data_IF_255725600688
#
_entry.id   IF_255725600688
#
_cell.length_a   1.000
_cell.length_b   1.000
_cell.length_c   1.000
_cell.angle_alpha   90.00
_cell.angle_beta   90.00
_cell.angle_gamma   90.00
#
_symmetry.space_group_name_H-M   'P 1'
#
loop_
_entity.id
_entity.type
_entity.pdbx_description
1 polymer ?
#
# COMPACT_ATOMS: atom_id res chain seq x y z
N UNK A 1 2.57 29.34 -15.13
CA UNK A 1 3.34 28.43 -14.75
C UNK A 1 1.58 27.52 -14.12
N UNK A 2 1.09 28.01 -12.88
CA UNK A 2 -0.40 28.18 -12.12
C UNK A 2 -1.11 27.58 -12.87
N UNK A 3 -1.08 27.55 -14.24
CA UNK A 3 -2.19 27.36 -15.16
C UNK A 3 -2.53 25.92 -15.47
N UNK A 4 -0.98 25.58 -15.65
CA UNK A 4 -0.67 23.66 -15.88
C UNK A 4 -1.69 22.69 -15.02
N UNK A 5 -0.97 22.89 -13.51
CA UNK A 5 -0.91 22.12 -12.83
C UNK A 5 -3.11 21.96 -12.67
N UNK A 6 -3.24 23.32 -12.52
CA UNK A 6 -4.80 23.19 -12.33
C UNK A 6 -5.90 22.82 -13.32
N UNK A 7 -4.81 22.83 -14.83
CA UNK A 7 -5.66 22.37 -16.00
C UNK A 7 -5.28 21.15 -15.83
N UNK A 8 -4.35 20.08 -15.42
CA UNK A 8 -4.28 18.91 -15.53
C UNK A 8 -5.40 18.31 -14.02
N UNK A 9 -4.62 18.90 -12.93
CA UNK A 9 -5.90 18.57 -12.07
C UNK A 9 -7.49 18.19 -12.15
N UNK A 10 -8.18 19.24 -13.05
CA UNK A 10 -9.65 19.44 -14.01
C UNK A 10 -9.41 18.93 -15.00
N UNK A 11 -8.32 18.54 -15.91
CA UNK A 11 -8.94 17.70 -16.99
C UNK A 11 -8.94 16.31 -16.86
N UNK A 12 -7.98 15.82 -16.31
CA UNK A 12 -7.35 14.40 -16.03
C UNK A 12 -8.43 13.08 -15.45
N UNK A 13 -8.82 11.87 -15.82
CA UNK A 13 -8.66 10.91 -15.07
C UNK A 13 -7.83 10.66 -14.53
N UNK A 14 -8.40 9.77 -13.06
CA UNK A 14 -6.79 10.26 -12.03
C UNK A 14 -6.95 8.77 -11.40
N UNK A 15 -5.58 8.58 -11.41
CA UNK A 15 -5.25 6.86 -10.93
C UNK A 15 -4.32 7.21 -9.71
N UNK A 16 -4.97 7.87 -8.57
CA UNK A 16 -4.15 8.30 -7.43
C UNK A 16 -5.18 8.03 -5.99
N UNK A 17 -4.17 7.45 -4.88
CA UNK A 17 -4.83 7.57 -3.77
C UNK A 17 -5.61 8.54 -3.60
N UNK A 18 -7.16 8.27 -2.59
CA UNK A 18 -7.77 9.12 -2.24
C UNK A 18 -7.67 9.77 -0.93
N UNK A 19 -6.49 9.35 -0.28
CA UNK A 19 -6.35 9.86 0.92
C UNK A 19 -4.87 11.40 0.31
N UNK A 20 -4.41 11.15 -0.49
CA UNK A 20 -3.73 11.95 -0.89
C UNK A 20 -4.63 13.02 -1.83
N UNK A 21 -5.32 12.51 -2.70
CA UNK A 21 -5.56 13.54 -2.67
C UNK A 21 -6.76 14.44 -2.22
N UNK A 22 -7.49 13.74 -1.14
CA UNK A 22 -7.96 14.76 -0.03
C UNK A 22 -7.26 15.40 0.44
N UNK A 23 -6.28 15.46 0.95
CA UNK A 23 -4.90 16.41 1.65
C UNK A 23 -4.76 17.45 0.55
N UNK A 24 -4.60 17.03 -0.23
CA UNK A 24 -4.31 18.32 -1.23
C UNK A 24 -5.17 19.09 -1.91
N UNK A 25 -6.87 18.26 -1.30
CA UNK A 25 -8.05 19.22 -2.23
C UNK A 25 -7.71 20.85 -1.80
N UNK A 26 -7.64 21.28 -0.54
CA UNK A 26 -7.47 22.45 0.61
C UNK A 26 -6.55 23.37 -0.47
N UNK A 27 -5.52 22.88 -1.38
CA UNK A 27 -4.39 23.66 -1.95
C UNK A 27 -5.08 23.76 -3.58
N UNK A 28 -5.52 22.98 -3.90
CA UNK A 28 -6.38 23.11 -5.01
C UNK A 28 -7.75 24.13 -4.86
N UNK A 29 -8.79 24.16 -4.07
CA UNK A 29 -9.64 25.26 -3.67
C UNK A 29 -8.87 26.47 -3.42
N UNK A 30 -7.58 26.32 -2.96
CA UNK A 30 -6.88 27.79 -2.81
C UNK A 30 -6.47 28.15 -3.71
N UNK A 31 -6.17 27.79 -5.06
CA UNK A 31 -5.46 28.57 -5.99
C UNK A 31 -7.01 28.36 -6.95
N UNK A 32 -7.89 28.07 -7.17
CA UNK A 32 -8.60 28.27 -6.96
C UNK A 32 -9.64 29.36 -6.65
N UNK A 33 -9.39 29.74 -5.49
CA UNK A 33 -10.32 31.14 -5.17
C UNK A 33 -8.67 31.85 -5.62
N UNK A 34 -7.89 32.52 -5.65
CA UNK A 34 -6.74 33.41 -6.40
C UNK A 34 -5.47 33.26 -4.86
N UNK A 35 -5.71 31.90 -4.19
CA UNK A 35 -4.82 32.62 -3.21
C UNK A 35 -3.25 32.21 -3.55
N UNK A 36 -1.89 33.40 -3.80
CA UNK A 36 -0.98 32.98 -3.73
C UNK A 36 -0.43 31.67 -2.71
N UNK A 37 0.08 30.58 -3.22
CA UNK A 37 0.85 30.17 -2.51
C UNK A 37 1.84 30.34 -2.72
N UNK A 38 2.57 31.65 -2.22
CA UNK A 38 4.10 31.61 -2.21
C UNK A 38 4.85 30.54 -1.68
N UNK A 39 5.27 29.95 -3.01
CA UNK A 39 6.66 28.71 -2.04
C UNK A 39 7.83 29.92 -1.88
N UNK A 40 8.06 29.67 -0.63
CA UNK A 40 9.08 29.78 0.31
C UNK A 40 10.22 29.56 -0.74
N UNK A 41 10.96 30.34 -1.27
CA UNK A 41 11.73 30.61 -2.07
C UNK A 41 13.12 29.92 -1.03
N UNK A 42 13.34 29.49 0.83
CA UNK A 42 14.11 29.55 1.21
C UNK A 42 14.34 28.54 1.88
N UNK A 43 13.23 27.14 1.67
CA UNK A 43 13.51 26.12 1.70
C UNK A 43 14.69 25.23 0.60
N UNK A 44 15.84 25.21 1.10
CA UNK A 44 16.66 24.44 0.20
C UNK A 44 16.04 23.48 0.63
N UNK A 45 15.37 22.46 -0.04
CA UNK A 45 14.57 21.67 0.29
C UNK A 45 15.98 20.43 -0.36
N UNK A 46 16.27 19.58 0.43
CA UNK A 46 17.28 18.67 0.43
C UNK A 46 17.16 17.43 -1.06
N UNK A 47 16.06 17.45 -1.37
CA UNK A 47 14.91 16.31 -1.82
C UNK A 47 15.33 16.65 -3.46
N UNK A 48 15.75 17.54 -4.16
CA UNK A 48 15.71 17.89 -5.59
C UNK A 48 17.26 16.46 -5.86
N UNK A 49 17.89 16.32 -5.01
CA UNK A 49 19.34 15.35 -4.97
C UNK A 49 18.61 14.00 -4.60
N UNK A 50 17.76 13.81 -4.37
CA UNK A 50 16.82 12.25 -3.70
C UNK A 50 15.85 11.79 -5.25
N UNK A 51 15.47 12.89 -6.03
CA UNK A 51 14.54 12.83 -7.06
C UNK A 51 15.40 11.95 -8.28
N UNK A 52 16.88 12.25 -8.44
CA UNK A 52 17.42 12.02 -9.70
C UNK A 52 18.04 10.55 -9.87
N UNK A 53 18.13 9.97 -10.38
CA UNK A 53 18.83 8.84 -10.88
C UNK A 53 20.10 8.52 -10.70
N UNK A 54 20.81 7.39 -10.04
CA UNK A 54 21.70 7.01 -9.86
C UNK A 54 22.16 5.71 -9.67
N UNK A 55 23.37 5.25 -9.80
CA UNK A 55 23.49 3.72 -9.46
C UNK A 55 24.41 3.47 -8.45
N UNK A 56 24.49 2.48 -8.42
CA UNK A 56 25.45 1.39 -7.15
C UNK A 56 26.31 0.49 -7.77
N UNK A 57 27.28 -0.11 -6.98
CA UNK A 57 28.18 -1.15 -7.25
C UNK A 57 27.15 -2.18 -6.54
N UNK A 58 26.86 -3.54 -7.13
CA UNK A 58 26.53 -4.82 -6.59
C UNK A 58 27.46 -5.03 -5.18
N UNK A 59 28.96 -5.09 -5.49
CA UNK A 59 30.29 -5.26 -4.34
C UNK A 59 29.99 -4.33 -3.76
N UNK A 60 29.45 -2.65 -3.30
CA UNK A 60 29.53 -1.72 -2.98
C UNK A 60 28.45 -0.56 -2.65
N UNK A 61 27.30 -1.23 -2.04
CA UNK A 61 25.83 -0.66 -2.49
C UNK A 61 25.94 0.82 -1.51
N UNK A 62 26.93 1.00 -0.64
CA UNK A 62 27.01 2.46 0.07
C UNK A 62 27.47 3.71 -0.93
N UNK A 63 28.57 2.80 -2.28
CA UNK A 63 29.11 3.88 -2.73
C UNK A 63 27.93 4.44 -3.81
N UNK A 64 27.43 5.75 -3.99
CA UNK A 64 26.66 5.99 -4.78
C UNK A 64 27.52 7.01 -6.36
N UNK A 65 27.04 6.70 -7.20
CA UNK A 65 27.79 7.75 -8.66
C UNK A 65 26.21 7.93 -9.32
N UNK A 66 26.78 9.34 -9.35
CA UNK A 66 25.56 10.38 -9.76
C UNK A 66 25.48 10.24 -11.37
N UNK A 67 26.12 9.66 -11.97
CA UNK A 67 25.99 9.40 -13.36
C UNK A 67 26.47 7.45 -13.32
N UNK A 68 26.16 7.21 -14.75
CA UNK A 68 25.91 5.97 -14.97
C UNK A 68 27.40 5.52 -15.91
N UNK A 69 27.93 6.59 -16.18
CA UNK A 69 29.02 6.69 -17.12
C UNK A 69 30.42 6.56 -15.66
N UNK A 70 30.07 7.11 -14.39
CA UNK A 70 31.18 7.00 -13.62
C UNK A 70 30.81 5.55 -12.62
N UNK A 71 29.66 4.94 -13.18
CA UNK A 71 29.74 3.78 -12.27
C UNK A 71 30.71 2.87 -12.96
N UNK A 72 31.11 1.74 -12.47
CA UNK A 72 31.66 0.71 -13.26
C UNK A 72 31.10 -0.37 -13.35
N UNK A 73 31.63 -1.15 -14.62
CA UNK A 73 30.58 -2.17 -15.04
C UNK A 73 29.66 -3.14 -14.16
N UNK A 74 28.60 -3.42 -14.33
CA UNK A 74 27.79 -4.58 -13.67
C UNK A 74 26.93 -3.29 -12.49
N UNK A 75 27.17 -2.30 -12.67
CA UNK A 75 26.24 -1.43 -11.43
C UNK A 75 24.84 -1.70 -11.14
N UNK A 76 23.92 -0.95 -10.50
CA UNK A 76 22.68 -1.34 -10.81
C UNK A 76 22.36 0.22 -11.05
N UNK A 77 21.34 0.55 -11.73
CA UNK A 77 21.02 1.92 -11.63
C UNK A 77 19.51 1.98 -10.59
N UNK A 78 19.38 2.59 -9.56
CA UNK A 78 17.94 3.21 -8.88
C UNK A 78 17.39 4.46 -9.48
N UNK A 79 16.09 4.05 -9.85
CA UNK A 79 15.12 5.47 -10.63
C UNK A 79 13.92 5.41 -9.55
N UNK A 80 14.71 6.54 -8.71
CA UNK A 80 13.35 7.14 -7.63
C UNK A 80 11.97 7.63 -7.96
N UNK A 81 10.81 6.95 -8.01
CA UNK A 81 9.65 7.37 -8.35
C UNK A 81 8.79 7.98 -6.98
N UNK A 82 9.38 9.19 -7.08
CA UNK A 82 8.32 9.68 -5.53
C UNK A 82 7.64 10.83 -5.83
N UNK A 83 6.54 10.62 -5.14
CA UNK A 83 5.48 11.73 -4.79
C UNK A 83 4.19 11.56 -6.20
N UNK A 84 3.27 12.23 -6.27
CA UNK A 84 2.23 12.00 -7.83
C UNK A 84 3.13 11.76 -8.89
N UNK A 85 2.47 10.68 -9.86
CA UNK A 85 2.74 10.98 -11.42
C UNK A 85 2.03 11.70 -11.58
N UNK A 86 2.91 12.67 -12.31
CA UNK A 86 2.34 13.33 -14.00
C UNK A 86 3.30 13.29 -14.82
N UNK A 87 2.01 13.52 -16.07
CA UNK A 87 2.68 13.38 -17.35
C UNK A 87 4.28 13.61 -17.70
N UNK A 88 4.24 14.99 -17.45
CA UNK A 88 5.39 16.03 -17.86
C UNK A 88 6.42 16.49 -16.43
N UNK A 89 7.21 16.67 -16.33
CA UNK A 89 7.66 17.28 -14.92
C UNK A 89 7.07 18.53 -14.67
N UNK A 90 6.31 19.05 -13.82
CA UNK A 90 6.37 19.81 -12.98
C UNK A 90 6.60 20.66 -11.54
N UNK A 91 7.41 21.63 -11.19
CA UNK A 91 7.67 22.33 -10.46
C UNK A 91 6.72 23.60 -10.30
N UNK A 92 6.03 23.16 -9.46
CA UNK A 92 5.06 23.70 -8.78
C UNK A 92 4.40 23.54 -7.26
N UNK A 93 4.50 24.71 -6.71
CA UNK A 93 4.19 25.24 -5.10
C UNK A 93 5.09 24.09 -4.42
N UNK A 94 6.47 23.76 -4.54
CA UNK A 94 7.56 22.91 -3.51
C UNK A 94 7.67 21.62 -3.98
N UNK A 95 6.43 20.84 -4.55
CA UNK A 95 5.90 19.46 -4.74
C UNK A 95 6.59 19.43 -6.00
N UNK A 96 7.32 18.29 -6.13
CA UNK A 96 7.95 17.69 -7.34
C UNK A 96 7.33 16.59 -7.59
N UNK A 97 6.82 17.23 -9.33
CA UNK A 97 5.84 15.65 -9.04
C UNK A 97 7.00 14.83 -10.41
N UNK A 98 6.84 13.65 -10.10
CA UNK A 98 7.43 12.85 -11.23
C UNK A 98 7.13 12.80 -12.92
N UNK A 99 7.63 13.25 -13.45
CA UNK A 99 7.27 13.35 -14.86
C UNK A 99 7.81 11.91 -15.57
N UNK A 100 6.48 11.23 -15.93
CA UNK A 100 6.22 9.83 -16.59
C UNK A 100 7.16 9.45 -17.44
N UNK A 101 6.96 10.91 -18.50
CA UNK A 101 8.16 11.23 -19.80
C UNK A 101 9.23 10.78 -19.36
N UNK A 102 9.90 11.75 -18.57
CA UNK A 102 11.39 12.03 -17.83
C UNK A 102 11.42 10.79 -17.23
N UNK A 103 10.78 9.78 -16.51
CA UNK A 103 11.27 8.89 -15.68
C UNK A 103 11.36 7.71 -16.37
N UNK A 104 10.22 7.17 -17.61
CA UNK A 104 10.22 6.56 -18.80
C UNK A 104 11.59 6.73 -19.83
N UNK A 105 12.57 7.57 -20.03
CA UNK A 105 13.62 8.19 -20.42
C UNK A 105 15.09 7.23 -20.06
N UNK A 106 14.89 7.79 -18.45
CA UNK A 106 15.81 7.41 -17.62
C UNK A 106 15.58 5.44 -17.36
N UNK A 107 15.01 5.45 -17.39
CA UNK A 107 14.54 4.19 -17.48
C UNK A 107 15.35 3.48 -18.41
N UNK A 108 15.04 3.57 -19.84
CA UNK A 108 15.44 3.80 -21.36
C UNK A 108 17.07 3.78 -21.43
N UNK A 109 17.51 5.46 -20.73
CA UNK A 109 18.83 5.48 -20.89
C UNK A 109 19.79 4.59 -19.66
N UNK A 110 19.07 3.70 -18.61
CA UNK A 110 19.35 2.98 -17.62
C UNK A 110 19.78 1.43 -18.32
N UNK A 111 18.74 1.01 -19.21
CA UNK A 111 18.72 -0.19 -19.65
C UNK A 111 19.66 -0.18 -21.14
N UNK A 112 20.09 1.06 -21.77
CA UNK A 112 20.89 0.69 -22.93
C UNK A 112 21.94 1.19 -22.01
N UNK A 113 22.38 1.46 -21.04
CA UNK A 113 23.80 1.95 -20.93
C UNK A 113 24.93 0.45 -20.19
N UNK A 114 26.24 0.78 -21.14
CA UNK A 114 26.88 -0.61 -21.06
C UNK A 114 27.22 -0.74 -19.78
N UNK A 115 27.41 -0.09 -18.89
CA UNK A 115 27.72 -0.29 -16.89
C UNK A 115 26.92 -0.49 -16.32
N UNK A 116 25.50 -0.96 -16.57
CA UNK A 116 24.41 -0.87 -16.01
C UNK A 116 23.93 -2.48 -16.62
N UNK A 117 23.69 -3.60 -15.47
CA UNK A 117 23.40 -4.52 -15.37
C UNK A 117 22.12 -4.98 -14.75
N UNK A 118 21.56 -3.81 -14.20
CA UNK A 118 19.69 -4.24 -13.52
C UNK A 118 19.84 -2.96 -13.12
N UNK A 119 18.63 -2.64 -13.29
CA UNK A 119 17.50 -1.08 -12.73
C UNK A 119 16.76 -2.04 -11.15
N UNK A 120 16.81 -1.05 -10.70
CA UNK A 120 15.78 -0.82 -9.33
C UNK A 120 14.97 0.28 -9.57
N UNK A 121 13.51 0.20 -9.58
CA UNK A 121 12.32 1.33 -9.54
C UNK A 121 12.13 1.43 -7.77
N UNK A 122 12.77 2.41 -7.17
CA UNK A 122 12.27 3.40 -6.14
C UNK A 122 11.25 3.65 -5.71
N UNK A 123 10.52 2.95 -5.18
CA UNK A 123 8.83 3.74 -5.49
C UNK A 123 8.25 4.37 -4.17
N UNK A 124 7.85 5.17 -3.85
CA UNK A 124 6.96 6.10 -2.98
C UNK A 124 6.33 6.96 -3.27
N UNK A 125 5.15 6.41 -4.14
CA UNK A 125 4.56 7.29 -4.75
C UNK A 125 2.67 6.59 -4.38
N UNK A 126 2.09 7.80 -4.27
CA UNK A 126 -0.03 7.58 -4.17
C UNK A 126 -0.70 7.44 -5.76
N UNK A 127 0.19 7.42 -7.00
CA UNK A 127 -0.05 7.50 -8.19
C UNK A 127 -0.28 8.79 -9.07
N UNK A 128 -1.01 9.08 -9.65
CA UNK A 128 -1.14 10.23 -10.41
C UNK A 128 -1.99 10.47 -11.74
N UNK A 129 -1.93 10.83 -12.77
CA UNK A 129 -2.69 11.17 -14.09
C UNK A 129 -2.74 9.30 -14.89
N UNK A 130 -3.55 9.13 -15.53
CA UNK A 130 -3.91 8.02 -16.37
C UNK A 130 -2.89 8.36 -17.60
N UNK A 131 -3.15 9.30 -17.85
CA UNK A 131 -2.35 10.11 -18.85
C UNK A 131 -0.67 10.04 -18.73
N UNK A 132 0.01 9.24 -19.34
CA UNK A 132 1.53 9.13 -19.38
C UNK A 132 1.49 7.07 -18.74
N UNK A 133 1.12 7.06 -17.48
CA UNK A 133 0.92 5.71 -17.50
C UNK A 133 1.11 4.18 -17.96
N UNK A 134 0.09 4.31 -18.61
CA UNK A 134 0.67 2.95 -19.72
C UNK A 134 2.09 3.54 -20.44
N UNK A 135 2.13 4.15 -21.39
CA UNK A 135 3.58 4.66 -21.72
C UNK A 135 4.96 4.16 -20.74
N UNK A 136 5.32 4.92 -19.69
CA UNK A 136 5.55 4.69 -18.74
C UNK A 136 6.20 2.93 -18.51
N UNK A 137 4.91 2.66 -17.66
CA UNK A 137 4.65 0.97 -17.75
C UNK A 137 5.08 0.21 -19.10
N UNK A 138 4.82 0.45 -20.33
CA UNK A 138 5.47 -0.15 -21.28
C UNK A 138 7.25 -0.13 -21.53
N UNK A 139 7.61 1.17 -21.35
CA UNK A 139 8.83 1.66 -21.35
C UNK A 139 9.32 0.23 -20.09
N UNK A 140 9.33 0.28 -19.17
CA UNK A 140 9.58 -0.81 -18.01
C UNK A 140 9.80 -1.85 -18.56
N UNK A 141 8.51 -2.48 -19.25
CA UNK A 141 8.15 -4.00 -19.13
C UNK A 141 9.29 -3.95 -20.22
N UNK A 142 9.31 -3.12 -21.66
CA UNK A 142 10.38 -3.42 -23.05
C UNK A 142 11.89 -3.47 -22.71
N UNK A 143 12.16 -3.08 -21.34
CA UNK A 143 13.83 -3.14 -20.82
C UNK A 143 14.43 -4.55 -21.02
N UNK A 144 15.09 -4.92 -21.30
CA UNK A 144 16.26 -5.80 -21.72
C UNK A 144 16.74 -6.29 -20.23
N UNK A 145 17.37 -5.63 -19.47
CA UNK A 145 17.99 -5.34 -18.63
C UNK A 145 17.05 -5.38 -17.48
N UNK A 146 17.34 -6.54 -16.38
CA UNK A 146 16.23 -6.79 -15.54
C UNK A 146 15.78 -5.72 -14.24
N UNK A 147 14.80 -5.45 -14.00
CA UNK A 147 13.81 -4.13 -13.75
C UNK A 147 13.14 -4.84 -12.10
N UNK A 148 13.84 -4.50 -11.18
CA UNK A 148 13.29 -4.51 -9.39
C UNK A 148 12.01 -3.43 -9.62
N UNK A 149 11.38 -3.66 -8.75
CA UNK A 149 10.59 -2.36 -7.94
C UNK A 149 10.40 -2.50 -6.44
N UNK A 150 11.31 -1.90 -6.15
CA UNK A 150 11.33 -1.70 -4.05
C UNK A 150 10.69 -0.33 -3.82
N UNK A 151 9.84 -0.92 -2.62
CA UNK A 151 8.74 -0.06 -2.53
C UNK A 151 8.87 0.73 -0.96
N UNK A 152 9.65 1.73 -1.15
CA UNK A 152 9.46 2.18 0.43
C UNK A 152 8.69 3.53 0.77
N UNK A 153 7.50 2.81 1.64
CA UNK A 153 6.27 3.50 1.99
C UNK A 153 5.06 2.79 0.86
N UNK A 154 4.92 3.54 -0.18
CA UNK A 154 3.87 3.47 -0.64
C UNK A 154 3.20 3.45 -2.51
N UNK A 155 2.97 2.12 -3.25
CA UNK A 155 2.93 2.23 -4.02
C UNK A 155 1.29 1.61 -4.64
N UNK A 156 1.05 2.99 -5.18
CA UNK A 156 -0.63 2.68 -4.78
C UNK A 156 -0.71 3.60 -6.70
N UNK A 157 -1.30 3.04 -7.18
CA UNK A 157 -2.57 3.14 -8.58
C UNK A 157 -1.48 3.51 -9.58
N UNK A 158 -1.56 4.88 -10.07
CA UNK A 158 -0.88 4.60 -11.66
C UNK A 158 0.64 3.99 -11.10
N UNK A 159 1.35 4.34 -9.57
CA UNK A 159 2.50 3.69 -9.37
C UNK A 159 2.79 2.25 -9.59
N UNK A 160 1.23 1.42 -8.94
CA UNK A 160 1.19 0.10 -9.15
C UNK A 160 1.18 -0.45 -10.11
N UNK A 161 0.36 -0.11 -11.59
CA UNK A 161 0.40 -0.02 -12.67
C UNK A 161 1.54 -0.27 -13.40
N UNK A 162 2.81 0.50 -12.51
CA UNK A 162 3.62 1.21 -13.17
C UNK A 162 5.41 -0.15 -12.77
N UNK A 163 4.66 -0.10 -11.08
CA UNK A 163 5.57 -1.01 -10.58
C UNK A 163 5.86 -2.33 -10.86
N UNK A 164 3.92 -2.73 -10.85
CA UNK A 164 3.91 -4.06 -11.40
C UNK A 164 4.23 -4.65 -12.99
N UNK A 165 4.85 -3.54 -13.83
CA UNK A 165 5.30 -4.24 -14.91
C UNK A 165 7.13 -4.39 -14.59
N UNK A 166 7.47 -4.22 -13.53
CA UNK A 166 8.93 -5.07 -13.49
C UNK A 166 9.43 -6.76 -13.08
N UNK A 167 9.78 -7.17 -13.14
CA UNK A 167 10.26 -9.03 -12.93
C UNK A 167 9.72 -9.05 -11.77
N UNK A 168 10.37 -8.42 -10.58
CA UNK A 168 9.69 -8.53 -9.01
C UNK A 168 9.66 -7.32 -8.65
N UNK A 169 8.83 -7.59 -7.50
CA UNK A 169 8.10 -6.78 -6.79
C UNK A 169 8.46 -6.35 -4.90
N UNK A 170 8.84 -5.88 -4.75
CA UNK A 170 9.77 -6.10 -3.58
C UNK A 170 9.17 -5.03 -2.26
N UNK A 171 8.32 -5.29 -1.01
CA UNK A 171 7.93 -4.56 -0.25
C UNK A 171 9.07 -4.02 1.09
N UNK A 172 9.38 -2.28 1.39
CA UNK A 172 10.47 -2.76 2.49
C UNK A 172 10.19 -3.17 3.79
N UNK A 173 9.15 -3.41 4.18
CA UNK A 173 8.32 -3.87 5.27
C UNK A 173 6.56 -4.18 5.44
N UNK A 174 6.39 -4.69 6.52
CA UNK A 174 5.02 -5.04 7.15
C UNK A 174 3.90 -3.51 6.84
N UNK A 175 4.97 -2.55 7.26
CA UNK A 175 4.08 -1.35 7.02
C UNK A 175 3.45 -0.81 5.93
N UNK A 176 4.21 -1.13 4.51
CA UNK A 176 3.97 -0.86 3.34
C UNK A 176 2.97 -0.82 2.70
N UNK A 177 2.28 -0.02 1.97
CA UNK A 177 0.99 -0.25 1.38
C UNK A 177 1.07 0.03 -0.27
N UNK A 178 0.60 -0.88 -0.43
CA UNK A 178 0.13 -1.32 -2.29
C UNK A 178 -0.95 -1.34 -2.30
N UNK A 179 -1.90 -0.95 -3.70
CA UNK A 179 -2.86 -1.12 -3.87
C UNK A 179 -3.74 -0.02 -4.58
N UNK A 180 -4.67 0.66 -4.55
CA UNK A 180 -5.77 1.60 -5.01
C UNK A 180 -5.67 1.03 -6.33
N UNK A 181 -6.06 0.00 -6.61
CA UNK A 181 -6.33 -0.32 -8.47
C UNK A 181 -7.92 0.17 -8.45
N UNK A 182 -7.79 1.51 -9.21
CA UNK A 182 -9.22 1.77 -9.62
C UNK A 182 -8.57 3.21 -9.99
N UNK A 183 -9.97 3.62 -11.24
CA UNK A 183 -9.84 5.01 -11.71
C UNK A 183 -10.90 5.93 -11.03
N UNK A 184 -10.66 7.42 -10.91
CA UNK A 184 -12.06 8.02 -10.21
C UNK A 184 -11.42 9.72 -10.91
N UNK A 185 -12.88 10.61 -10.74
CA UNK A 185 -12.39 11.49 -11.58
C UNK A 185 -12.95 12.61 -10.05
N UNK A 186 -12.66 13.74 -10.00
CA UNK A 186 -13.37 14.46 -8.77
C UNK A 186 -13.37 15.92 -9.41
N UNK A 187 -14.28 16.30 -9.89
CA UNK A 187 -14.49 17.84 -9.69
C UNK A 187 -15.52 18.74 -8.79
N UNK A 188 -14.89 19.84 -8.35
CA UNK A 188 -16.30 20.76 -7.48
C UNK A 188 -16.82 21.71 -9.07
N UNK A 189 -17.97 21.51 -8.56
CA UNK A 189 -19.24 22.33 -9.40
C UNK A 189 -19.02 24.23 -8.99
N UNK A 190 -19.00 24.82 -9.74
CA UNK A 190 -18.16 26.19 -9.09
C UNK A 190 -19.34 27.13 -9.95
N UNK A 191 -20.18 26.73 -10.46
CA UNK A 191 -21.03 27.70 -11.43
C UNK A 191 -21.94 28.31 -10.97
N UNK A 192 -23.05 27.56 -9.49
CA UNK A 192 -23.95 28.07 -8.86
C UNK A 192 -22.90 29.64 -8.22
N UNK A 193 -21.90 29.55 -7.80
CA UNK A 193 -20.83 30.33 -7.02
C UNK A 193 -21.12 31.74 -7.79
N UNK A 194 -20.64 31.75 -9.56
CA UNK A 194 -20.12 32.28 -10.64
C UNK A 194 -21.50 33.20 -10.52
N UNK A 195 -22.59 32.04 -10.71
CA UNK A 195 -23.93 32.95 -11.16
C UNK A 195 -24.77 33.54 -10.29
N UNK A 196 -24.23 33.77 -8.75
CA UNK A 196 -24.50 34.70 -7.92
C UNK A 196 -23.63 35.88 -7.70
N UNK A 197 -22.56 35.51 -8.11
CA UNK A 197 -21.51 36.85 -8.79
C UNK A 197 -21.84 37.81 -10.04
N UNK A 198 -22.97 37.22 -10.49
CA UNK A 198 -23.28 37.80 -11.62
C UNK A 198 -22.97 37.39 -13.28
N UNK A 199 -22.22 36.03 -13.18
CA UNK A 199 -21.58 35.59 -14.61
C UNK A 199 -22.60 34.74 -15.29
N UNK A 200 -22.84 35.16 -15.98
CA UNK A 200 -23.94 34.23 -17.09
C UNK A 200 -22.97 32.94 -18.14
N UNK A 201 -22.89 32.08 -17.76
CA UNK A 201 -22.23 30.89 -18.78
C UNK A 201 -23.01 30.92 -20.02
N UNK A 202 -22.58 30.68 -21.15
CA UNK A 202 -23.39 30.68 -22.27
C UNK A 202 -22.19 29.46 -23.13
N UNK A 203 -23.47 27.97 -23.07
CA UNK A 203 -22.85 27.11 -24.06
C UNK A 203 -23.56 27.21 -25.62
N UNK A 204 -22.88 27.11 -26.30
CA UNK A 204 -23.04 26.98 -27.97
C UNK A 204 -22.53 26.03 -28.80
N UNK A 205 -22.65 24.78 -29.22
CA UNK A 205 -21.88 23.69 -29.61
C UNK A 205 -22.11 24.01 -31.31
N UNK A 206 -21.72 23.93 -32.45
CA UNK A 206 -22.21 23.05 -33.77
C UNK A 206 -22.70 22.32 -33.41
N UNK A 207 -23.66 22.11 -34.62
CA UNK A 207 -25.00 21.21 -35.33
C UNK A 207 -23.92 19.82 -35.26
N UNK A 208 -23.05 19.46 -35.80
CA UNK A 208 -22.02 18.42 -35.86
C UNK A 208 -21.85 17.69 -34.68
N UNK A 209 -21.76 18.34 -33.18
CA UNK A 209 -20.84 18.56 -32.07
C UNK A 209 -21.87 18.19 -30.63
N UNK A 210 -23.20 17.37 -31.05
CA UNK A 210 -23.30 17.46 -30.11
C UNK A 210 -23.52 16.81 -28.52
N UNK A 211 -22.65 15.60 -28.89
CA UNK A 211 -22.09 15.14 -27.83
C UNK A 211 -20.60 15.89 -27.23
N UNK A 212 -20.38 17.09 -27.74
CA UNK A 212 -19.46 17.67 -27.38
C UNK A 212 -19.48 17.99 -25.42
N UNK A 213 -18.73 17.23 -24.72
CA UNK A 213 -18.55 17.31 -23.05
C UNK A 213 -20.16 17.13 -22.58
N UNK A 214 -21.17 16.45 -23.46
CA UNK A 214 -22.53 16.08 -22.96
C UNK A 214 -22.35 15.57 -21.59
N UNK A 215 -21.35 14.38 -21.25
CA UNK A 215 -21.35 13.40 -19.76
C UNK A 215 -20.63 14.42 -18.83
N UNK A 216 -19.93 15.43 -18.99
CA UNK A 216 -19.62 16.61 -18.03
C UNK A 216 -21.15 17.33 -17.82
N UNK A 217 -21.64 17.96 -18.62
CA UNK A 217 -22.88 18.61 -18.50
C UNK A 217 -23.84 17.86 -17.75
N UNK A 218 -24.31 16.20 -18.00
CA UNK A 218 -24.84 15.51 -17.65
C UNK A 218 -24.23 15.30 -16.20
N UNK A 219 -23.14 15.28 -15.98
CA UNK A 219 -22.43 14.68 -14.72
C UNK A 219 -22.77 16.29 -13.58
N UNK A 220 -22.93 17.16 -13.66
CA UNK A 220 -23.22 19.03 -13.39
C UNK A 220 -24.71 18.96 -13.23
N UNK A 221 -25.81 17.93 -13.11
CA UNK A 221 -27.30 17.69 -13.60
C UNK A 221 -27.58 16.65 -12.52
N UNK A 222 -26.62 15.95 -11.36
CA UNK A 222 -26.46 14.60 -11.13
C UNK A 222 -26.74 13.54 -11.84
N UNK A 223 -26.54 13.45 -13.16
CA UNK A 223 -26.20 11.97 -14.05
C UNK A 223 -24.74 11.61 -14.20
N UNK A 224 -24.27 11.01 -13.25
CA UNK A 224 -22.60 10.42 -13.62
C UNK A 224 -22.52 9.37 -14.44
N UNK A 225 -23.83 8.28 -15.19
CA UNK A 225 -23.73 7.34 -15.81
C UNK A 225 -23.23 7.40 -17.20
N UNK A 226 -23.10 8.61 -17.79
CA UNK A 226 -22.10 8.94 -18.95
C UNK A 226 -20.08 8.71 -19.25
N UNK A 227 -20.02 9.56 -18.05
CA UNK A 227 -18.93 9.67 -17.30
C UNK A 227 -18.41 8.10 -16.70
N UNK A 228 -19.13 7.26 -15.92
CA UNK A 228 -18.46 6.13 -15.76
C UNK A 228 -18.28 4.97 -17.12
N UNK A 229 -19.42 5.21 -17.77
CA UNK A 229 -19.81 4.20 -18.96
C UNK A 229 -18.60 4.25 -19.98
N UNK A 230 -18.83 6.00 -20.53
CA UNK A 230 -17.26 6.36 -21.37
C UNK A 230 -16.22 6.58 -21.81
N UNK A 231 -15.94 7.22 -19.68
CA UNK A 231 -14.58 6.94 -19.62
C UNK A 231 -13.52 6.35 -18.61
N UNK A 232 -14.54 6.32 -17.15
CA UNK A 232 -13.69 5.69 -16.42
C UNK A 232 -14.01 3.94 -16.37
N UNK A 233 -14.97 3.18 -16.53
CA UNK A 233 -14.98 1.58 -16.95
C UNK A 233 -13.72 1.57 -17.90
N UNK A 234 -14.03 1.91 -19.13
CA UNK A 234 -12.59 1.53 -19.77
C UNK A 234 -11.45 1.87 -19.66
N UNK A 235 -11.32 2.94 -18.91
CA UNK A 235 -9.61 3.28 -18.12
C UNK A 235 -9.62 2.12 -17.20
N UNK A 236 -10.29 1.96 -16.26
CA UNK A 236 -10.14 0.89 -15.47
C UNK A 236 -10.05 -0.53 -16.01
N UNK A 237 -10.70 -0.97 -16.38
CA UNK A 237 -10.83 -2.45 -17.78
C UNK A 237 -8.85 -2.42 -18.29
N UNK A 238 -8.30 -1.10 -18.17
CA UNK A 238 -7.23 -1.52 -19.25
C UNK A 238 -6.14 -1.41 -17.95
N UNK A 239 -6.21 -0.33 -17.08
CA UNK A 239 -5.64 -0.78 -15.42
C UNK A 239 -5.57 -2.39 -15.01
N UNK A 240 -6.66 -2.99 -14.87
CA UNK A 240 -6.55 -4.32 -14.61
C UNK A 240 -6.23 -4.99 -15.27
N UNK A 241 -6.72 -4.72 -16.84
CA UNK A 241 -6.21 -5.87 -17.80
C UNK A 241 -4.45 -6.09 -18.00
N UNK A 242 -4.03 -4.44 -17.42
CA UNK A 242 -2.27 -4.66 -17.49
C UNK A 242 -1.92 -5.22 -16.57
N UNK A 243 -2.28 -5.05 -14.76
CA UNK A 243 -2.33 -5.49 -13.93
C UNK A 243 -2.11 -7.31 -13.94
N UNK A 244 -3.69 -7.56 -14.81
CA UNK A 244 -3.23 -9.08 -14.50
C UNK A 244 -2.49 -10.09 -15.63
N UNK A 245 -2.41 -8.92 -16.70
CA UNK A 245 -1.19 -9.43 -17.85
C UNK A 245 0.51 -9.51 -16.80
N UNK A 246 0.51 -8.84 -15.91
CA UNK A 246 1.52 -9.12 -15.15
C UNK A 246 1.82 -10.17 -13.70
N UNK A 247 0.39 -9.66 -13.54
CA UNK A 247 -0.20 -10.69 -11.79
C UNK A 247 -0.82 -12.00 -12.29
N UNK A 248 -0.95 -12.79 -12.95
CA UNK A 248 -2.30 -13.51 -13.57
C UNK A 248 -3.45 -14.36 -12.46
N UNK A 249 -2.64 -14.34 -11.23
CA UNK A 249 -3.02 -15.07 -10.26
C UNK A 249 -3.94 -13.76 -9.36
N UNK A 250 -4.06 -13.32 -9.51
CA UNK A 250 -4.56 -11.71 -8.59
C UNK A 250 -6.09 -12.20 -8.44
N UNK A 251 -6.74 -12.36 -7.06
CA UNK A 251 -8.01 -12.58 -6.98
C UNK A 251 -8.60 -11.20 -7.44
N UNK A 252 -9.96 -11.50 -7.70
CA UNK A 252 -10.69 -9.92 -8.53
C UNK A 252 -11.28 -8.63 -6.98
N UNK A 253 -10.71 -9.50 -5.52
CA UNK A 253 -10.76 -8.47 -4.73
C UNK A 253 -9.87 -7.36 -4.31
N UNK A 254 -9.19 -7.65 -5.61
CA UNK A 254 -7.90 -6.70 -5.33
C UNK A 254 -8.43 -5.80 -6.48
N UNK A 255 -9.08 -5.47 -7.26
CA UNK A 255 -9.76 -4.38 -8.10
C UNK A 255 -10.30 -3.83 -7.79
N UNK A 256 -10.61 -3.41 -6.22
CA UNK A 256 -11.63 -2.39 -5.85
C UNK A 256 -11.07 -1.05 -5.44
N UNK A 257 -10.26 -1.06 -5.89
CA UNK A 257 -10.07 0.45 -5.11
C UNK A 257 -9.18 0.30 -3.66
N UNK A 258 -9.03 -0.82 -3.31
CA UNK A 258 -8.85 -0.81 -1.98
C UNK A 258 -6.41 -0.84 -2.02
N UNK A 259 -6.48 -0.19 -0.63
CA UNK A 259 -5.22 -0.50 -0.30
C UNK A 259 -5.07 -1.77 0.87
N UNK A 260 -3.94 -2.78 0.42
CA UNK A 260 -3.37 -3.54 1.62
C UNK A 260 -2.14 -3.52 2.24
N UNK A 261 -1.61 -3.48 3.32
CA UNK A 261 -0.18 -3.71 3.57
C UNK A 261 0.40 -4.77 3.39
N UNK A 262 1.88 -4.41 2.89
CA UNK A 262 2.62 -5.69 2.59
C UNK A 262 2.18 -7.18 2.94
N UNK A 263 1.66 -7.44 3.93
CA UNK A 263 1.44 -8.96 4.74
C UNK A 263 0.08 -9.02 3.73
N UNK A 264 -0.57 -8.26 3.65
CA UNK A 264 -1.52 -9.15 2.82
C UNK A 264 -1.60 -8.79 1.15
N UNK A 265 -1.17 -7.83 0.98
CA UNK A 265 0.16 -7.77 -0.51
C UNK A 265 0.37 -8.97 -1.23
N UNK A 266 1.74 -9.50 -0.14
CA UNK A 266 1.71 -10.89 -0.33
C UNK A 266 1.22 -12.06 -0.68
N UNK A 267 0.55 -12.32 0.69
CA UNK A 267 -0.56 -13.37 0.31
C UNK A 267 -1.46 -13.73 -0.59
N UNK A 268 -2.02 -12.45 -1.64
CA UNK A 268 -2.73 -11.91 -2.55
C UNK A 268 -1.97 -11.76 -3.77
N UNK A 269 -0.63 -11.46 -3.88
CA UNK A 269 0.42 -12.25 -5.13
C UNK A 269 0.58 -10.71 -5.74
N UNK A 270 0.00 -9.57 -5.10
CA UNK A 270 0.56 -8.04 -5.46
C UNK A 270 2.05 -7.75 -5.22
N UNK A 271 2.54 -8.56 -4.60
CA UNK A 271 4.29 -8.43 -4.03
C UNK A 271 4.54 -9.89 -4.36
N UNK A 272 6.22 -10.12 -4.14
CA UNK A 272 6.78 -11.19 -4.37
C UNK A 272 7.38 -11.61 -3.17
N UNK A 273 7.86 -10.11 -2.74
CA UNK A 273 8.75 -10.80 -1.26
C UNK A 273 8.75 -9.21 -0.31
N UNK A 274 8.66 -9.71 0.94
CA UNK A 274 8.98 -8.25 1.78
C UNK A 274 10.26 -8.18 2.68
N UNK A 275 11.00 -7.22 2.24
CA UNK A 275 12.71 -6.76 2.83
C UNK A 275 13.42 -6.08 2.36
N UNK A 276 14.72 -5.88 2.47
CA UNK A 276 15.29 -4.67 2.42
C UNK A 276 16.02 -4.00 1.01
N UNK A 277 16.55 -3.24 0.74
CA UNK A 277 16.86 -3.08 0.01
C UNK A 277 18.23 -3.38 -0.74
N UNK A 278 18.63 -4.31 0.22
CA UNK A 278 20.09 -5.27 -0.16
C UNK A 278 19.41 -6.84 -0.77
N UNK A 279 18.19 -7.36 -0.44
CA UNK A 279 17.28 -8.03 -1.07
C UNK A 279 17.16 -8.09 -2.28
N UNK A 280 16.71 -6.66 -2.78
CA UNK A 280 16.43 -5.95 -4.07
C UNK A 280 17.59 -5.91 -4.93
N UNK A 281 18.33 -5.52 -4.35
CA UNK A 281 20.13 -5.60 -4.96
C UNK A 281 20.19 -7.28 -5.38
N UNK A 282 20.48 -8.19 -4.26
CA UNK A 282 20.57 -9.39 -4.61
C UNK A 282 19.63 -9.99 -5.24
N UNK A 283 18.21 -9.87 -5.87
CA UNK A 283 17.08 -9.98 -6.10
C UNK A 283 17.59 -9.64 -8.43
N UNK A 284 17.89 -8.32 -8.37
CA UNK A 284 17.92 -7.39 -9.20
C UNK A 284 19.73 -8.34 -10.25
N UNK A 285 20.18 -8.20 -9.41
CA UNK A 285 21.51 -8.70 -9.55
C UNK A 285 21.72 -10.73 -10.09
N UNK A 286 20.73 -11.61 -9.59
CA UNK A 286 20.20 -12.70 -9.94
C UNK A 286 19.61 -13.06 -11.05
N UNK A 287 18.82 -11.90 -11.74
CA UNK A 287 18.16 -11.64 -12.45
C UNK A 287 19.08 -11.60 -14.10
N UNK A 288 20.33 -10.36 -13.43
CA UNK A 288 21.18 -9.99 -14.55
C UNK A 288 21.99 -11.16 -14.82
N UNK A 289 22.33 -11.79 -14.24
CA UNK A 289 23.48 -12.93 -14.48
C UNK A 289 22.64 -14.57 -15.29
N UNK A 290 21.14 -14.50 -15.20
CA UNK A 290 20.26 -15.50 -15.52
C UNK A 290 20.26 -14.67 -17.20
N UNK A 291 20.10 -13.74 -17.76
CA UNK A 291 20.40 -13.23 -18.96
C UNK A 291 21.65 -12.85 -19.37
N UNK A 292 22.34 -12.64 -18.70
CA UNK A 292 24.04 -13.12 -19.47
C UNK A 292 24.25 -14.59 -19.93
N UNK A 293 24.59 -15.24 -21.22
CA UNK A 293 25.07 -16.22 -21.45
C UNK A 293 26.25 -16.56 -20.83
N UNK A 294 26.88 -17.68 -19.83
CA UNK A 294 27.94 -17.57 -19.54
C UNK A 294 29.13 -18.30 -20.70
N UNK A 295 30.09 -17.33 -21.14
CA UNK A 295 30.30 -17.29 -22.18
C UNK A 295 31.20 -18.66 -21.93
N UNK A 296 31.10 -19.35 -23.46
CA UNK A 296 31.69 -20.64 -23.35
C UNK A 296 33.14 -20.28 -22.88
N UNK A 297 33.17 -21.71 -22.27
CA UNK A 297 34.96 -21.40 -21.65
C UNK A 297 36.32 -21.52 -22.93
N UNK A 298 37.19 -20.30 -22.60
CA UNK A 298 37.56 -20.23 -23.83
C UNK A 298 38.61 -21.84 -24.43
N UNK A 299 38.65 -21.55 -25.74
CA UNK A 299 39.85 -22.81 -26.20
C UNK A 299 41.09 -22.07 -26.11
N UNK A 300 41.59 -23.39 -25.21
CA UNK A 300 43.00 -22.72 -25.21
C UNK A 300 43.86 -22.49 -25.72
N UNK A 301 44.26 -21.25 -25.63
CA UNK A 301 45.73 -20.39 -26.42
C UNK A 301 46.63 -20.62 -25.58
N UNK A 302 47.77 -20.85 -26.09
CA UNK A 302 48.97 -21.04 -25.78
C UNK A 302 49.26 -20.01 -24.22
N UNK A 303 49.92 -20.74 -23.57
CA UNK A 303 51.03 -20.44 -22.30
C UNK A 303 51.76 -18.91 -22.61
N UNK A 304 51.27 -17.89 -21.82
CA UNK A 304 51.97 -16.97 -21.43
C UNK A 304 52.63 -17.06 -20.21
N UNK A 305 53.57 -16.26 -19.77
CA UNK A 305 54.30 -16.60 -18.37
C UNK A 305 53.43 -15.46 -17.35
N UNK A 306 53.60 -15.60 -16.34
CA UNK A 306 52.52 -15.20 -15.40
C UNK A 306 53.17 -13.73 -14.89
N UNK A 307 53.11 -12.53 -15.26
CA UNK A 307 53.53 -11.64 -13.93
C UNK A 307 52.51 -11.91 -12.91
N UNK A 308 52.76 -12.25 -11.62
CA UNK A 308 52.15 -12.25 -10.03
C UNK A 308 52.01 -10.76 -9.65
N UNK A 309 50.73 -10.31 -9.93
CA UNK A 309 50.46 -9.39 -8.60
C UNK A 309 49.57 -9.94 -7.48
N UNK A 310 50.05 -9.86 -5.92
CA UNK A 310 49.37 -10.69 -5.13
C UNK A 310 48.09 -9.54 -5.06
N UNK A 311 46.76 -10.57 -5.06
CA UNK A 311 45.98 -9.62 -4.34
C UNK A 311 45.48 -10.28 -3.29
N UNK A 312 44.50 -9.42 -2.09
CA UNK A 312 44.81 -10.20 -0.45
C UNK A 312 43.10 -10.60 -0.89
N UNK A 313 43.41 -11.80 -0.69
CA UNK A 313 41.87 -12.26 -0.48
C UNK A 313 41.61 -13.67 0.78
N UNK A 314 41.30 -11.83 2.17
CA UNK A 314 41.41 -13.00 2.55
C UNK A 314 40.32 -13.93 3.55
N UNK A 315 39.07 -14.17 2.56
CA UNK A 315 38.00 -15.04 2.94
C UNK A 315 38.11 -16.07 1.94
N UNK A 316 38.66 -16.20 0.94
CA UNK A 316 38.93 -17.12 0.39
C UNK A 316 40.55 -18.20 0.91
N UNK A 317 41.54 -17.24 1.39
CA UNK A 317 42.49 -17.87 2.00
C UNK A 317 42.19 -18.80 3.54
N UNK A 318 41.17 -17.60 3.95
CA UNK A 318 40.88 -18.70 5.34
C UNK A 318 39.63 -19.89 4.73
N UNK A 319 38.96 -19.67 3.58
CA UNK A 319 37.88 -21.21 3.83
C UNK A 319 39.28 -22.41 3.23
N UNK A 320 40.50 -21.69 2.50
CA UNK A 320 41.00 -22.87 1.86
C UNK A 320 42.25 -23.25 2.73
N UNK A 321 42.38 -22.34 3.55
CA UNK A 321 43.17 -22.87 5.41
C UNK A 321 44.65 -22.53 4.17
N UNK A 322 45.32 -21.95 3.40
CA UNK A 322 46.70 -21.68 2.71
C UNK A 322 46.97 -20.41 2.95
N UNK A 323 47.88 -20.23 2.47
CA UNK A 323 49.26 -19.19 3.08
C UNK A 323 48.97 -18.22 2.23
N UNK A 324 48.86 -18.51 1.05
CA UNK A 324 48.46 -17.58 0.07
C UNK A 324 47.87 -18.11 -1.84
N UNK A 325 47.17 -17.04 -2.20
CA UNK A 325 46.51 -17.57 -3.60
C UNK A 325 47.38 -16.89 -4.70
N UNK A 326 47.44 -17.36 -5.77
CA UNK A 326 48.34 -17.06 -7.02
C UNK A 326 47.54 -16.26 -7.75
N UNK A 327 47.84 -15.01 -8.25
CA UNK A 327 46.97 -14.26 -8.48
C UNK A 327 47.59 -14.00 -9.99
N UNK A 328 46.91 -13.44 -11.36
CA UNK A 328 47.27 -13.17 -12.50
C UNK A 328 46.62 -12.35 -12.60
N UNK A 329 46.60 -11.01 -13.67
CA UNK A 329 45.91 -10.19 -14.21
C UNK A 329 44.52 -10.58 -15.04
N UNK A 330 44.84 -12.08 -15.38
CA UNK A 330 43.11 -12.58 -15.74
C UNK A 330 42.51 -13.56 -14.69
N UNK A 331 43.25 -13.49 -13.78
CA UNK A 331 41.96 -13.88 -12.19
C UNK A 331 42.96 -15.14 -11.35
N UNK A 332 42.19 -15.82 -10.94
CA UNK A 332 42.59 -16.29 -9.67
C UNK A 332 42.93 -18.14 -9.98
N UNK A 333 43.56 -18.27 -10.03
CA UNK A 333 44.27 -20.11 -9.83
C UNK A 333 44.09 -20.72 -9.12
N UNK A 334 43.08 -21.97 -9.15
CA UNK A 334 42.53 -22.77 -7.69
C UNK A 334 42.86 -24.06 -8.43
N UNK A 335 43.70 -24.98 -7.78
CA UNK A 335 43.71 -26.31 -8.12
C UNK A 335 42.58 -27.16 -7.63
N UNK A 336 42.51 -28.50 -8.36
CA UNK A 336 41.42 -28.77 -8.16
C UNK A 336 40.67 -29.05 -6.28
N UNK A 337 41.49 -29.87 -5.57
CA UNK A 337 41.21 -29.80 -4.17
C UNK A 337 41.29 -28.19 -4.00
N UNK A 338 41.29 -26.98 -4.44
CA UNK A 338 40.95 -26.17 -3.51
C UNK A 338 39.49 -25.34 -4.33
N UNK A 339 38.98 -26.27 -5.10
CA UNK A 339 37.64 -25.79 -6.15
C UNK A 339 36.79 -27.14 -5.28
N UNK A 340 37.70 -28.08 -4.75
CA UNK A 340 36.37 -29.72 -4.52
C UNK A 340 35.96 -28.63 -2.87
N UNK A 341 37.42 -27.98 -2.38
CA UNK A 341 36.76 -27.73 -1.05
C UNK A 341 36.06 -26.09 -0.67
N UNK A 342 35.63 -25.72 -1.99
CA UNK A 342 34.93 -24.42 -2.46
C UNK A 342 33.19 -25.01 -2.26
N UNK A 343 33.65 -26.02 -3.54
CA UNK A 343 32.08 -26.49 -3.74
C UNK A 343 31.66 -27.06 -2.80
N UNK A 344 32.86 -27.84 -1.54
CA UNK A 344 32.08 -28.27 -0.16
C UNK A 344 31.56 -27.49 0.49
N UNK A 345 32.34 -26.11 0.88
CA UNK A 345 31.75 -24.96 1.81
C UNK A 345 30.06 -24.47 0.97
N UNK A 346 30.27 -24.17 -0.15
CA UNK A 346 29.02 -23.82 -0.40
C UNK A 346 28.07 -24.90 -0.55
N UNK A 347 28.12 -26.17 -0.80
CA UNK A 347 26.95 -27.44 -0.54
C UNK A 347 26.87 -27.21 1.33
N UNK A 348 27.63 -26.79 2.17
CA UNK A 348 27.42 -27.19 3.48
C UNK A 348 26.51 -25.28 4.07
N UNK A 349 26.78 -24.21 3.10
CA UNK A 349 26.30 -23.49 3.52
C UNK A 349 24.50 -23.02 2.73
N UNK A 350 24.73 -24.29 1.57
CA UNK A 350 23.63 -24.54 1.15
C UNK A 350 22.85 -24.91 1.97
N UNK A 351 22.77 -25.77 2.88
CA UNK A 351 22.30 -27.13 3.47
C UNK A 351 21.77 -25.84 4.98
N UNK A 352 22.88 -25.31 5.48
CA UNK A 352 22.73 -24.27 6.66
C UNK A 352 22.05 -23.64 6.29
N UNK A 353 21.30 -23.02 5.32
CA UNK A 353 20.41 -21.48 4.84
C UNK A 353 18.67 -22.42 4.31
N UNK A 354 18.95 -23.26 4.07
CA UNK A 354 17.74 -24.66 4.07
C UNK A 354 17.44 -24.69 5.34
N UNK A 355 18.31 -25.03 6.18
CA UNK A 355 17.65 -25.74 7.22
C UNK A 355 16.85 -23.89 7.91
N UNK A 356 17.74 -22.82 7.77
CA UNK A 356 16.91 -21.48 8.55
C UNK A 356 16.19 -21.40 7.41
N UNK A 357 15.66 -21.78 6.54
CA UNK A 357 14.39 -21.37 5.81
C UNK A 357 13.54 -21.71 6.16
N UNK A 358 13.55 -23.30 6.62
CA UNK A 358 12.37 -24.34 6.95
C UNK A 358 12.38 -24.08 8.65
N UNK A 359 13.52 -23.61 9.57
CA UNK A 359 12.86 -22.99 10.42
C UNK A 359 11.88 -21.57 10.52
N UNK A 360 12.29 -20.72 9.65
CA UNK A 360 12.12 -19.42 9.37
C UNK A 360 10.10 -19.65 9.23
N UNK A 361 9.62 -21.02 8.13
CA UNK A 361 8.63 -21.06 7.70
C UNK A 361 8.39 -22.08 8.74
N UNK A 362 8.39 -22.99 9.30
CA UNK A 362 7.61 -23.28 10.50
C UNK A 362 7.31 -22.07 11.82
N UNK A 363 8.27 -21.39 12.01
CA UNK A 363 7.62 -20.13 13.12
C UNK A 363 6.65 -19.03 12.05
N UNK A 364 6.34 -18.91 11.18
CA UNK A 364 5.83 -18.23 10.26
C UNK A 364 4.13 -18.71 10.58
N UNK A 365 4.13 -20.04 10.09
CA UNK A 365 3.41 -21.02 10.16
C UNK A 365 2.78 -20.94 11.78
N UNK A 366 3.44 -20.83 12.60
CA UNK A 366 2.86 -20.87 14.00
C UNK A 366 2.91 -19.48 14.56
N UNK A 367 2.53 -18.17 14.15
CA UNK A 367 2.68 -17.31 14.35
C UNK A 367 1.18 -16.89 13.51
N UNK A 368 1.39 -17.20 12.34
CA UNK A 368 -0.25 -17.10 11.41
C UNK A 368 -1.18 -17.72 12.42
N UNK A 369 -1.39 -19.52 12.87
CA UNK A 369 -2.41 -19.83 13.64
C UNK A 369 -2.43 -19.43 14.98
N UNK A 370 -1.51 -18.52 15.89
CA UNK A 370 -1.73 -17.72 16.84
C UNK A 370 -2.51 -16.46 16.24
N UNK A 371 -2.55 -15.88 14.96
CA UNK A 371 -3.07 -14.67 15.07
C UNK A 371 -4.93 -15.00 14.39
N UNK A 372 -4.78 -16.91 13.88
CA UNK A 372 -6.05 -16.92 13.49
C UNK A 372 -7.13 -17.33 15.12
N UNK A 373 -6.39 -17.94 16.03
CA UNK A 373 -6.87 -18.12 17.25
C UNK A 373 -7.16 -16.82 18.03
N UNK A 374 -6.61 -15.50 18.00
CA UNK A 374 -6.50 -14.24 18.53
C UNK A 374 -8.01 -13.22 17.91
N UNK A 375 -7.95 -14.33 16.45
CA UNK A 375 -9.23 -13.29 16.11
C UNK A 375 -10.41 -14.12 16.23
N UNK A 376 -10.58 -15.51 15.78
CA UNK A 376 -11.65 -16.38 16.90
C UNK A 376 -12.05 -15.82 18.33
N UNK A 377 -10.72 -15.72 19.23
CA UNK A 377 -11.50 -15.23 20.53
C UNK A 377 -12.03 -13.73 20.61
N UNK A 378 -11.26 -13.04 19.82
CA UNK A 378 -11.93 -11.49 19.47
C UNK A 378 -13.18 -11.35 19.24
N UNK A 379 -13.96 -11.92 17.99
CA UNK A 379 -15.09 -12.16 17.43
C UNK A 379 -15.95 -13.15 18.79
N UNK A 380 -15.17 -13.70 19.56
CA UNK A 380 -16.26 -14.71 20.19
C UNK A 380 -16.62 -13.43 21.99
N UNK A 381 -15.58 -12.66 21.99
CA UNK A 381 -15.39 -11.98 23.04
C UNK A 381 -16.58 -10.89 22.78
N UNK A 382 -16.73 -10.15 21.44
CA UNK A 382 -17.35 -9.09 20.47
C UNK A 382 -18.99 -9.81 20.59
N UNK A 383 -19.24 -11.36 20.36
CA UNK A 383 -20.42 -11.59 20.24
C UNK A 383 -21.09 -11.84 21.77
N UNK A 384 -20.17 -11.95 22.88
CA UNK A 384 -20.61 -12.03 24.43
C UNK A 384 -20.81 -10.75 24.61
N UNK A 385 -20.33 -9.73 24.05
CA UNK A 385 -20.60 -8.36 24.38
C UNK A 385 -22.06 -7.68 24.23
N UNK A 386 -22.38 -8.38 22.90
CA UNK A 386 -23.23 -8.12 21.82
C UNK A 386 -24.49 -8.41 22.74
N UNK A 387 -24.32 -9.90 23.33
CA UNK A 387 -25.14 -10.65 24.38
C UNK A 387 -25.18 -9.80 25.47
N UNK A 388 -24.44 -9.15 26.28
CA UNK A 388 -24.79 -8.76 27.60
C UNK A 388 -25.39 -7.34 27.24
N UNK A 389 -25.17 -6.59 26.43
CA UNK A 389 -25.89 -5.47 25.66
C UNK A 389 -27.45 -5.77 25.95
N UNK A 390 -27.73 -6.68 24.52
CA UNK A 390 -29.07 -7.04 24.82
C UNK A 390 -29.86 -7.07 25.78
N UNK A 391 -29.01 -8.02 26.48
CA UNK A 391 -29.57 -8.59 28.34
C UNK A 391 -29.93 -7.22 29.18
N UNK A 392 -28.87 -6.49 29.37
CA UNK A 392 -28.72 -5.28 29.91
C UNK A 392 -29.92 -4.32 29.76
N UNK A 393 -30.29 -3.98 27.94
CA UNK A 393 -31.42 -3.29 27.58
C UNK A 393 -32.66 -4.22 27.90
N UNK A 394 -33.05 -5.25 27.66
CA UNK A 394 -34.45 -5.66 28.27
C UNK A 394 -34.60 -5.91 29.57
N UNK A 395 -33.45 -5.88 30.54
CA UNK A 395 -33.51 -5.74 31.83
C UNK A 395 -33.88 -3.96 32.50
N UNK A 396 -33.56 -3.44 31.54
CA UNK A 396 -33.48 -1.99 31.51
C UNK A 396 -34.80 -1.78 31.39
N UNK A 397 -35.65 -2.10 30.39
CA UNK A 397 -36.80 -1.84 29.99
C UNK A 397 -38.02 -2.75 30.87
N UNK A 398 -37.42 -4.12 31.10
CA UNK A 398 -38.60 -4.22 32.51
C UNK A 398 -38.50 -4.00 33.92
N UNK A 399 -37.58 -3.15 34.12
CA UNK A 399 -37.92 -1.88 35.32
C UNK A 399 -38.49 -1.08 35.37
N UNK A 400 -38.53 -0.45 33.89
CA UNK A 400 -39.34 1.04 33.35
C UNK A 400 -40.64 0.43 33.48
N UNK A 401 -41.07 -0.22 33.39
CA UNK A 401 -42.56 -0.78 33.28
C UNK A 401 -42.76 -1.15 34.81
N UNK A 402 -42.05 -1.91 35.80
CA UNK A 402 -42.67 -1.85 37.45
C UNK A 402 -43.44 -0.40 37.81
N UNK A 403 -42.30 0.40 37.56
CA UNK A 403 -43.03 2.17 38.47
C UNK A 403 -42.88 2.78 37.97
N UNK A 404 -43.62 4.17 37.95
CA UNK A 404 -42.60 5.66 37.16
C UNK A 404 -42.01 5.89 37.69
N UNK A 405 -41.39 6.19 39.11
CA UNK A 405 -40.28 6.55 40.10
C UNK A 405 -39.31 5.38 39.30
N UNK A 406 -39.31 4.39 38.89
CA UNK A 406 -37.86 3.26 38.45
C UNK A 406 -37.59 3.71 36.90
N UNK A 407 -38.77 3.72 36.23
CA UNK A 407 -39.18 4.16 34.69
C UNK A 407 -37.81 5.67 34.53
N UNK A 408 -37.84 6.56 35.34
CA UNK A 408 -37.33 8.13 35.58
C UNK A 408 -35.92 8.32 35.52
N UNK A 409 -35.47 7.02 36.71
CA UNK A 409 -33.85 6.71 37.00
C UNK A 409 -32.96 6.49 35.81
N UNK A 410 -31.88 7.68 35.99
CA UNK A 410 -31.19 7.80 34.77
C UNK A 410 -30.80 6.69 34.14
N UNK A 411 -29.69 5.97 35.20
CA UNK A 411 -29.40 4.98 35.39
C UNK A 411 -29.48 3.19 36.41
N UNK A 412 -28.92 2.55 35.79
CA UNK A 412 -29.08 1.10 36.19
C UNK A 412 -29.09 0.95 37.84
N UNK A 413 -28.42 1.69 38.09
CA UNK A 413 -27.83 1.89 39.81
C UNK A 413 -28.77 2.98 40.86
N UNK A 414 -29.26 3.73 39.84
CA UNK A 414 -30.47 4.66 40.42
C UNK A 414 -31.62 3.90 39.95
N UNK A 415 -32.11 3.21 39.39
CA UNK A 415 -33.15 2.20 39.37
C UNK A 415 -33.50 1.48 40.49
N UNK A 416 -31.78 0.68 40.77
CA UNK A 416 -31.72 -0.24 42.08
C UNK A 416 -32.00 0.40 43.42
N UNK A 417 -31.70 1.77 43.60
CA UNK A 417 -32.11 2.75 44.46
C UNK A 417 -33.62 2.91 44.63
N UNK A 418 -34.39 3.12 43.57
CA UNK A 418 -35.29 3.91 43.76
C UNK A 418 -36.08 2.02 44.15
N UNK A 419 -36.03 1.15 43.55
CA UNK A 419 -36.73 -0.05 44.00
C UNK A 419 -36.67 -0.50 45.31
N UNK A 420 -35.31 0.15 46.16
CA UNK A 420 -35.03 0.17 47.71
C UNK A 420 -35.81 0.76 48.04
N UNK A 421 -35.91 1.68 47.80
CA UNK A 421 -36.66 2.89 48.38
C UNK A 421 -38.36 2.56 48.46
N UNK A 422 -39.11 2.40 47.15
CA UNK A 422 -40.43 1.61 47.29
C UNK A 422 -40.28 0.69 48.10
N UNK A 423 -39.59 0.00 48.48
CA UNK A 423 -40.15 -1.19 49.31
C UNK A 423 -39.66 -1.05 50.50
N UNK A 424 -38.62 -0.12 50.73
CA UNK A 424 -38.67 0.19 52.43
C UNK A 424 -39.53 1.54 52.76
N UNK A 425 -40.73 2.22 51.69
CA UNK A 425 -42.04 2.70 52.21
C UNK A 425 -43.21 1.98 52.57
N UNK A 426 -43.20 0.63 52.02
CA UNK A 426 -43.75 -0.75 52.62
C UNK A 426 -44.15 -1.10 53.98
N UNK A 427 -45.03 -0.95 54.62
CA UNK A 427 -45.57 -1.26 55.92
C UNK A 427 -44.95 -2.59 56.31
N UNK A 428 -44.28 -3.06 57.40
CA UNK A 428 -43.82 -4.46 57.48
C UNK A 428 -44.57 -5.49 57.90
N UNK A 429 -46.03 -5.39 57.86
CA UNK A 429 -47.22 -5.89 58.68
C UNK A 429 -47.90 -6.93 57.40
N UNK A 430 -47.49 -6.87 56.00
CA UNK A 430 -48.09 -7.49 55.10
C UNK A 430 -47.09 -8.36 54.64
N UNK A 431 -47.42 -9.85 55.24
CA UNK A 431 -46.57 -11.31 54.26
C UNK A 431 -46.69 -10.96 52.94
N UNK A 432 -45.37 -10.62 51.97
CA UNK A 432 -45.49 -11.11 50.76
C UNK A 432 -46.15 -12.38 49.95
N UNK A 433 -47.64 -12.71 50.06
CA UNK A 433 -48.41 -13.62 49.97
C UNK A 433 -48.77 -13.28 48.37
N UNK A 434 -48.28 -14.12 47.56
CA UNK A 434 -48.58 -14.05 46.09
C UNK A 434 -50.26 -14.30 45.92
N UNK A 435 -51.08 -13.08 45.46
CA UNK A 435 -51.77 -12.93 45.58
C UNK A 435 -52.50 -13.72 44.34
N UNK A 436 -53.10 -14.56 43.67
CA UNK A 436 -54.05 -14.99 42.55
C UNK A 436 -54.77 -14.19 42.28
N UNK A 437 -54.50 -14.00 40.64
CA UNK A 437 -54.91 -13.27 39.90
C UNK A 437 -57.13 -12.80 40.14
N UNK A 438 -57.65 -13.06 41.36
CA UNK A 438 -58.75 -13.33 41.29
C UNK A 438 -59.31 -12.42 42.27
N UNK A 439 -58.62 -10.60 42.56
CA UNK A 439 -59.66 -9.87 43.42
C UNK A 439 -59.46 -8.83 43.57
N UNK A 440 -60.13 -7.89 42.43
CA UNK A 440 -60.33 -6.86 42.04
C UNK A 440 -60.39 -5.69 42.70
N UNK A 441 -60.32 -5.45 44.06
CA UNK A 441 -60.48 -4.58 45.17
C UNK A 441 -59.30 -3.73 46.10
N UNK A 442 -58.24 -3.89 45.80
CA UNK A 442 -56.92 -3.20 46.46
C UNK A 442 -56.43 -2.08 45.61
N UNK A 443 -56.46 -1.22 46.03
CA UNK A 443 -55.95 0.15 45.70
C UNK A 443 -54.17 0.00 44.76
N UNK A 444 -54.36 0.66 43.52
CA UNK A 444 -53.26 0.00 42.55
C UNK A 444 -52.08 0.52 43.18
N UNK A 445 -50.85 0.39 43.87
CA UNK A 445 -49.78 0.92 44.26
C UNK A 445 -48.48 1.69 42.90
N UNK A 446 -49.17 0.97 41.51
CA UNK A 446 -48.31 1.32 40.31
C UNK A 446 -47.05 0.18 40.39
N UNK A 447 -47.17 -1.03 40.99
CA UNK A 447 -46.11 -1.72 41.05
C UNK A 447 -46.71 -2.93 40.21
N UNK A 448 -45.89 -3.16 39.00
CA UNK A 448 -46.53 -4.70 38.27
C UNK A 448 -45.50 -5.86 39.07
N UNK A 449 -46.05 -6.41 40.54
CA UNK A 449 -45.71 -7.26 40.98
C UNK A 449 -45.62 -8.48 40.47
N UNK A 450 -46.26 -9.08 39.21
CA UNK A 450 -46.13 -10.30 38.31
C UNK A 450 -45.10 -10.19 37.42
N UNK A 451 -44.46 -9.08 36.70
CA UNK A 451 -43.48 -8.78 35.67
C UNK A 451 -42.35 -8.84 37.15
N UNK A 452 -42.08 -8.13 38.01
CA UNK A 452 -41.01 -8.41 39.11
C UNK A 452 -40.48 -9.63 39.92
N UNK A 453 -41.78 -10.57 39.95
CA UNK A 453 -41.20 -11.93 40.32
C UNK A 453 -40.53 -13.01 39.06
N UNK A 454 -41.12 -12.57 37.84
CA UNK A 454 -40.75 -13.08 36.92
C UNK A 454 -39.35 -13.19 36.26
N UNK A 455 -38.52 -11.95 36.82
CA UNK A 455 -37.09 -11.80 36.48
C UNK A 455 -36.35 -12.79 37.35
N UNK A 456 -35.04 -13.76 36.04
CA UNK A 456 -34.52 -15.00 36.73
C UNK A 456 -33.54 -14.61 37.84
N UNK A 457 -33.19 -13.71 38.52
CA UNK A 457 -32.47 -13.23 39.69
C UNK A 457 -33.36 -12.95 41.16
N UNK A 458 -34.64 -12.93 40.87
CA UNK A 458 -35.63 -12.54 41.87
C UNK A 458 -36.30 -14.03 42.70
N UNK A 459 -35.99 -15.27 41.53
CA UNK A 459 -36.12 -16.29 42.52
C UNK A 459 -35.01 -16.81 43.17
N UNK A 460 -35.43 -16.89 44.24
CA UNK A 460 -34.53 -17.93 45.21
C UNK A 460 -35.34 -18.38 46.06
N UNK A 461 -34.47 -19.81 46.20
CA UNK A 461 -34.74 -20.99 45.98
C UNK A 461 -35.13 -21.56 47.70
#
# INVERSE_FOLDING_TARGET
>A
MKFRILSALLRSAWAIDHRFAMAHGGIVAGLINGLDFESSSDAEYGEEKNSLPYAISASSPNRKYSTFDDAPQGSIAIIPIRGPLMKDDEQDCGVLSAGMDTLGNRVLDADQHPNISGIILYIDSPGGTVDGTQALADKVKSCKTPVVSFIDGLMASAALWVGTSASQVIAQNSTTEIGSIGIMVQFADMQPRWEKEGVKFHRINADQSQDKNKTFTDALNGDYSGIKTDQLNPLAEKFIAAVKANRPNLPDSVFTGKVFFADEALTLGLIDQIGSMEIAIAAVTVLASEITPIPDPPQSVNAHKPITKTMNLPLLIALLQVSSIETTEEGVFLNAQQLEAIEAALANHSDEMRSITESLASEARQASTAVANAETAQANAENALALAQTALSATTTALNDIHPEIASAPDLTSKVEAIRTILSKKPATAPIGIKSAQDPSETDDGVDWATLNSLPHMQVD
#
